data_IF_196993358525
#
_entry.id   IF_196993358525
#
_cell.length_a   1.000
_cell.length_b   1.000
_cell.length_c   1.000
_cell.angle_alpha   90.00
_cell.angle_beta   90.00
_cell.angle_gamma   90.00
#
_symmetry.space_group_name_H-M   'P 1'
#
loop_
_entity.id
_entity.type
_entity.pdbx_description
1 polymer ?
2 polymer ?
3 non-polymer ?
4 non-polymer ?
5 non-polymer ?
6 water ?
#
# COMPACT_ATOMS: atom_id res chain seq x y z
N UNK A 32 -23.35 -13.39 -13.52
CA UNK A 32 -22.65 -13.11 -12.26
C UNK A 32 -21.46 -12.16 -12.47
N UNK A 33 -21.33 -11.08 -11.67
CA UNK A 33 -20.17 -10.17 -11.85
C UNK A 33 -18.88 -10.81 -11.34
N UNK A 34 -17.79 -10.73 -12.15
CA UNK A 34 -16.49 -11.28 -11.78
C UNK A 34 -15.96 -10.62 -10.50
N UNK A 35 -15.12 -11.36 -9.77
CA UNK A 35 -14.51 -10.89 -8.55
C UNK A 35 -13.61 -9.68 -8.82
N UNK A 36 -12.82 -9.71 -9.92
CA UNK A 36 -11.92 -8.61 -10.30
C UNK A 36 -12.72 -7.32 -10.67
N UNK A 37 -13.90 -7.45 -11.29
CA UNK A 37 -14.74 -6.29 -11.62
C UNK A 37 -15.31 -5.60 -10.37
N UNK A 38 -15.52 -6.37 -9.27
CA UNK A 38 -15.96 -5.84 -7.98
C UNK A 38 -14.81 -5.08 -7.30
N UNK A 39 -13.56 -5.52 -7.51
CA UNK A 39 -12.37 -4.85 -6.98
C UNK A 39 -12.16 -3.55 -7.77
N UNK A 40 -12.51 -3.55 -9.06
CA UNK A 40 -12.39 -2.38 -9.91
C UNK A 40 -13.36 -1.26 -9.51
N UNK A 41 -14.64 -1.56 -9.27
CA UNK A 41 -15.63 -0.52 -8.93
C UNK A 41 -15.31 0.20 -7.63
N UNK A 42 -14.59 -0.45 -6.70
CA UNK A 42 -14.28 0.12 -5.39
C UNK A 42 -12.93 0.88 -5.37
N UNK A 43 -12.30 1.08 -6.54
CA UNK A 43 -11.05 1.85 -6.65
C UNK A 43 -11.24 3.26 -6.07
N UNK A 44 -10.43 3.66 -5.07
CA UNK A 44 -10.59 4.99 -4.44
C UNK A 44 -10.46 6.17 -5.40
N UNK A 45 -11.21 7.25 -5.15
CA UNK A 45 -11.14 8.46 -5.97
C UNK A 45 -9.76 9.10 -5.84
N UNK A 46 -9.39 9.92 -6.85
CA UNK A 46 -8.11 10.64 -6.85
C UNK A 46 -8.14 11.74 -5.77
N UNK A 47 -7.10 11.81 -4.94
CA UNK A 47 -6.98 12.83 -3.91
C UNK A 47 -5.96 13.89 -4.33
N UNK A 48 -6.23 15.16 -3.99
CA UNK A 48 -5.33 16.28 -4.26
C UNK A 48 -4.59 16.60 -2.97
N UNK A 49 -3.31 17.01 -3.09
CA UNK A 49 -2.47 17.33 -1.93
C UNK A 49 -2.76 18.70 -1.33
N UNK A 50 -3.26 19.63 -2.16
CA UNK A 50 -3.52 21.01 -1.76
C UNK A 50 -2.22 21.76 -1.65
N UNK A 51 -1.27 21.44 -2.56
CA UNK A 51 0.08 22.00 -2.59
C UNK A 51 0.17 23.24 -3.48
N UNK A 52 0.53 24.39 -2.85
CA UNK A 52 0.70 25.66 -3.55
C UNK A 52 2.10 25.68 -4.17
N UNK A 53 2.17 25.50 -5.49
CA UNK A 53 3.40 25.47 -6.26
C UNK A 53 4.04 26.86 -6.49
N UNK A 54 3.34 27.96 -6.13
CA UNK A 54 3.87 29.33 -6.27
C UNK A 54 4.86 29.63 -5.12
N UNK A 55 4.68 28.93 -4.00
CA UNK A 55 5.53 29.01 -2.82
C UNK A 55 6.70 28.02 -3.10
N UNK A 56 7.97 28.35 -2.75
CA UNK A 56 9.08 27.43 -3.03
C UNK A 56 9.00 26.09 -2.27
N UNK A 57 9.75 25.10 -2.75
CA UNK A 57 9.76 23.77 -2.15
C UNK A 57 10.81 23.67 -1.07
N UNK A 58 10.62 22.69 -0.18
CA UNK A 58 11.58 22.29 0.85
C UNK A 58 11.27 20.84 1.17
N UNK A 59 12.26 20.10 1.68
CA UNK A 59 12.08 18.70 2.08
C UNK A 59 11.01 18.63 3.17
N UNK A 60 11.14 19.49 4.21
CA UNK A 60 10.23 19.57 5.35
C UNK A 60 8.80 19.84 4.90
N UNK A 61 8.60 20.80 3.97
CA UNK A 61 7.27 21.14 3.41
C UNK A 61 6.66 19.95 2.66
N UNK A 62 7.44 19.29 1.80
CA UNK A 62 6.97 18.13 1.01
C UNK A 62 6.64 16.95 1.93
N UNK A 63 7.51 16.66 2.90
CA UNK A 63 7.30 15.58 3.88
C UNK A 63 6.01 15.78 4.66
N UNK A 64 5.79 17.01 5.16
CA UNK A 64 4.59 17.40 5.93
C UNK A 64 3.30 17.27 5.09
N UNK A 65 3.32 17.77 3.85
CA UNK A 65 2.20 17.68 2.91
C UNK A 65 1.89 16.21 2.62
N UNK A 66 2.93 15.37 2.41
CA UNK A 66 2.79 13.94 2.14
C UNK A 66 2.18 13.18 3.31
N UNK A 67 2.54 13.57 4.56
CA UNK A 67 1.96 12.98 5.77
C UNK A 67 0.46 13.24 5.83
N UNK A 68 0.01 14.48 5.54
CA UNK A 68 -1.41 14.88 5.54
C UNK A 68 -2.19 14.16 4.44
N UNK A 69 -1.58 14.02 3.25
CA UNK A 69 -2.16 13.28 2.13
C UNK A 69 -2.31 11.79 2.49
N UNK A 70 -1.27 11.21 3.10
CA UNK A 70 -1.23 9.82 3.51
C UNK A 70 -2.36 9.47 4.46
N UNK A 71 -2.63 10.36 5.42
CA UNK A 71 -3.72 10.21 6.38
C UNK A 71 -5.07 10.17 5.67
N UNK A 72 -5.26 11.04 4.67
CA UNK A 72 -6.49 11.07 3.87
C UNK A 72 -6.58 9.83 2.99
N UNK A 73 -5.44 9.33 2.49
CA UNK A 73 -5.41 8.11 1.68
C UNK A 73 -5.77 6.89 2.53
N UNK A 74 -5.31 6.90 3.80
CA UNK A 74 -5.57 5.79 4.71
C UNK A 74 -7.01 5.76 5.20
N UNK A 75 -7.68 6.93 5.28
CA UNK A 75 -9.12 6.97 5.62
C UNK A 75 -9.92 6.35 4.42
N UNK A 76 -9.52 6.66 3.18
CA UNK A 76 -10.18 6.11 1.98
C UNK A 76 -9.86 4.61 1.83
N UNK A 77 -8.66 4.16 2.27
CA UNK A 77 -8.24 2.74 2.24
C UNK A 77 -9.14 1.89 3.14
N UNK A 78 -9.59 2.45 4.29
CA UNK A 78 -10.51 1.77 5.21
C UNK A 78 -11.84 1.53 4.48
N UNK A 79 -12.38 2.57 3.81
CA UNK A 79 -13.61 2.49 3.05
C UNK A 79 -13.48 1.46 1.92
N UNK A 80 -12.32 1.45 1.25
CA UNK A 80 -11.97 0.51 0.17
C UNK A 80 -11.97 -0.94 0.69
N UNK A 81 -11.22 -1.22 1.79
CA UNK A 81 -11.07 -2.57 2.39
C UNK A 81 -12.41 -3.19 2.79
N UNK A 82 -13.31 -2.39 3.37
CA UNK A 82 -14.67 -2.80 3.79
C UNK A 82 -15.55 -3.28 2.62
N UNK A 83 -15.25 -2.82 1.40
CA UNK A 83 -15.99 -3.19 0.21
C UNK A 83 -15.36 -4.37 -0.55
N UNK A 84 -14.18 -4.87 -0.11
CA UNK A 84 -13.51 -6.04 -0.70
C UNK A 84 -14.33 -7.30 -0.32
N UNK A 85 -14.84 -8.08 -1.30
CA UNK A 85 -15.63 -9.29 -0.92
C UNK A 85 -14.85 -10.24 -0.01
N UNK A 86 -15.43 -10.54 1.16
CA UNK A 86 -14.85 -11.42 2.17
C UNK A 86 -14.27 -10.73 3.40
N UNK A 87 -13.69 -9.52 3.21
CA UNK A 87 -13.01 -8.73 4.25
C UNK A 87 -13.87 -8.40 5.49
N UNK A 88 -15.16 -8.02 5.30
CA UNK A 88 -16.08 -7.70 6.40
C UNK A 88 -16.47 -8.96 7.19
N UNK A 89 -16.28 -10.16 6.61
CA UNK A 89 -16.60 -11.43 7.28
C UNK A 89 -15.53 -11.84 8.30
N UNK A 90 -14.34 -11.22 8.21
CA UNK A 90 -13.25 -11.47 9.16
C UNK A 90 -13.64 -10.79 10.45
N UNK A 91 -13.10 -11.24 11.58
CA UNK A 91 -13.31 -10.62 12.87
C UNK A 91 -12.85 -9.16 12.79
N UNK A 92 -13.54 -8.26 13.49
CA UNK A 92 -13.21 -6.84 13.49
C UNK A 92 -11.74 -6.56 13.86
N UNK A 93 -11.19 -7.30 14.86
CA UNK A 93 -9.80 -7.19 15.29
C UNK A 93 -8.83 -7.55 14.15
N UNK A 94 -9.20 -8.54 13.30
CA UNK A 94 -8.41 -8.97 12.15
C UNK A 94 -8.41 -7.93 11.07
N UNK A 95 -9.56 -7.25 10.87
CA UNK A 95 -9.73 -6.17 9.90
C UNK A 95 -8.78 -5.02 10.27
N UNK A 96 -8.73 -4.67 11.56
CA UNK A 96 -7.87 -3.64 12.12
C UNK A 96 -6.41 -4.00 11.97
N UNK A 97 -6.06 -5.25 12.31
CA UNK A 97 -4.71 -5.80 12.21
C UNK A 97 -4.15 -5.68 10.79
N UNK A 98 -4.90 -6.21 9.82
CA UNK A 98 -4.51 -6.25 8.41
C UNK A 98 -4.27 -4.87 7.84
N UNK A 99 -5.15 -3.91 8.15
CA UNK A 99 -4.99 -2.52 7.71
C UNK A 99 -3.78 -1.83 8.35
N UNK A 100 -3.48 -2.16 9.61
CA UNK A 100 -2.34 -1.56 10.32
C UNK A 100 -0.98 -2.10 9.88
N UNK A 101 -0.92 -3.39 9.52
CA UNK A 101 0.32 -4.00 9.01
C UNK A 101 0.64 -3.51 7.60
N UNK A 102 -0.37 -3.52 6.72
CA UNK A 102 -0.25 -3.29 5.29
C UNK A 102 -0.34 -1.85 4.80
N UNK A 103 -0.72 -0.89 5.65
CA UNK A 103 -0.93 0.53 5.27
C UNK A 103 0.13 1.09 4.28
N UNK A 104 1.45 0.96 4.61
CA UNK A 104 2.55 1.48 3.80
C UNK A 104 2.66 0.70 2.47
N UNK A 105 2.45 -0.63 2.53
CA UNK A 105 2.48 -1.50 1.37
C UNK A 105 1.40 -1.10 0.36
N UNK A 106 0.16 -0.86 0.83
CA UNK A 106 -0.96 -0.42 0.00
C UNK A 106 -0.70 0.95 -0.62
N UNK A 107 -0.22 1.89 0.17
CA UNK A 107 0.06 3.24 -0.30
C UNK A 107 1.17 3.31 -1.33
N UNK A 108 2.28 2.61 -1.08
CA UNK A 108 3.44 2.59 -1.97
C UNK A 108 3.08 1.90 -3.28
N UNK A 109 2.29 0.80 -3.20
CA UNK A 109 1.85 0.07 -4.39
C UNK A 109 0.91 0.90 -5.25
N UNK A 110 -0.07 1.57 -4.64
CA UNK A 110 -1.01 2.44 -5.35
C UNK A 110 -0.25 3.60 -6.04
N UNK A 111 0.75 4.18 -5.33
CA UNK A 111 1.61 5.25 -5.84
C UNK A 111 2.45 4.77 -7.03
N UNK A 112 3.01 3.58 -6.89
CA UNK A 112 3.79 2.93 -7.94
C UNK A 112 2.96 2.78 -9.19
N UNK A 113 1.67 2.40 -9.03
CA UNK A 113 0.72 2.25 -10.12
C UNK A 113 0.39 3.58 -10.79
N UNK A 114 0.04 4.64 -10.00
CA UNK A 114 -0.28 5.99 -10.52
C UNK A 114 0.91 6.50 -11.33
N UNK A 115 2.12 6.34 -10.77
CA UNK A 115 3.38 6.81 -11.35
C UNK A 115 3.76 6.10 -12.65
N UNK A 116 3.40 4.82 -12.77
CA UNK A 116 3.64 4.02 -13.99
C UNK A 116 2.63 4.35 -15.11
N UNK A 117 1.40 4.72 -14.75
CA UNK A 117 0.37 5.07 -15.72
C UNK A 117 0.45 6.51 -16.19
N UNK A 118 0.60 7.47 -15.26
CA UNK A 118 0.52 8.91 -15.54
C UNK A 118 1.70 9.43 -16.34
N UNK A 119 2.91 9.41 -15.78
CA UNK A 119 4.10 9.88 -16.50
C UNK A 119 5.36 9.13 -16.08
N UNK A 120 5.91 8.38 -17.04
CA UNK A 120 7.12 7.59 -16.89
C UNK A 120 8.36 8.44 -17.31
N UNK A 121 9.57 8.15 -16.77
CA UNK A 121 9.86 7.01 -15.89
C UNK A 121 10.11 7.37 -14.43
N UNK A 122 11.07 8.29 -14.16
CA UNK A 122 11.53 8.66 -12.83
C UNK A 122 10.73 9.78 -12.16
N UNK A 123 9.38 9.66 -12.16
CA UNK A 123 8.49 10.60 -11.48
C UNK A 123 7.58 9.88 -10.50
N UNK A 124 7.41 10.45 -9.28
CA UNK A 124 6.49 9.92 -8.28
C UNK A 124 5.25 10.79 -8.31
N UNK A 125 4.12 10.21 -8.72
CA UNK A 125 2.86 10.93 -8.87
C UNK A 125 1.94 10.75 -7.65
N UNK A 126 2.28 11.44 -6.55
CA UNK A 126 1.53 11.37 -5.30
C UNK A 126 0.09 11.84 -5.48
N UNK A 127 -0.06 13.00 -6.11
CA UNK A 127 -1.35 13.63 -6.40
C UNK A 127 -1.17 14.43 -7.71
N UNK A 128 -2.27 14.82 -8.42
CA UNK A 128 -2.09 15.62 -9.65
C UNK A 128 -1.40 16.98 -9.43
N UNK A 129 -1.52 17.53 -8.21
CA UNK A 129 -0.91 18.81 -7.83
C UNK A 129 0.41 18.62 -7.04
N UNK A 130 0.91 17.38 -6.94
CA UNK A 130 2.15 17.08 -6.24
C UNK A 130 2.90 15.88 -6.86
N UNK A 131 3.67 16.17 -7.90
CA UNK A 131 4.51 15.23 -8.62
C UNK A 131 5.95 15.54 -8.20
N UNK A 132 6.71 14.52 -7.80
CA UNK A 132 8.07 14.72 -7.41
C UNK A 132 8.94 14.48 -8.65
N UNK A 133 9.32 15.61 -9.27
CA UNK A 133 10.12 15.73 -10.48
C UNK A 133 11.62 15.63 -10.17
N UNK A 134 12.47 15.77 -11.21
CA UNK A 134 13.92 15.73 -11.07
C UNK A 134 14.46 16.89 -10.22
N UNK A 135 13.84 18.08 -10.33
CA UNK A 135 14.21 19.28 -9.56
C UNK A 135 13.88 19.07 -8.07
N UNK A 136 12.73 18.41 -7.77
CA UNK A 136 12.31 18.11 -6.39
C UNK A 136 13.12 16.97 -5.79
N UNK A 137 13.60 16.06 -6.65
CA UNK A 137 14.42 14.92 -6.25
C UNK A 137 15.82 15.35 -5.77
N UNK A 138 16.30 16.55 -6.19
CA UNK A 138 17.62 17.08 -5.79
C UNK A 138 17.61 17.69 -4.39
N UNK A 139 16.41 17.91 -3.81
CA UNK A 139 16.19 18.47 -2.46
C UNK A 139 16.89 17.61 -1.40
N UNK A 140 17.48 18.22 -0.32
CA UNK A 140 18.20 17.41 0.68
C UNK A 140 17.46 16.16 1.17
N UNK A 141 18.08 14.99 0.93
CA UNK A 141 17.61 13.64 1.29
C UNK A 141 16.23 13.26 0.67
N UNK A 142 15.83 13.92 -0.43
CA UNK A 142 14.58 13.57 -1.09
C UNK A 142 14.72 12.24 -1.85
N UNK A 143 15.83 12.05 -2.58
CA UNK A 143 16.11 10.84 -3.36
C UNK A 143 16.16 9.55 -2.53
N UNK A 144 16.86 9.58 -1.38
CA UNK A 144 17.04 8.41 -0.52
C UNK A 144 15.72 7.84 0.01
N UNK A 145 14.70 8.69 0.18
CA UNK A 145 13.39 8.21 0.60
C UNK A 145 12.48 7.87 -0.60
N UNK A 146 12.70 8.50 -1.76
CA UNK A 146 11.93 8.30 -2.99
C UNK A 146 12.34 7.08 -3.82
N UNK A 147 13.65 6.70 -3.80
CA UNK A 147 14.22 5.60 -4.60
C UNK A 147 13.48 4.25 -4.44
N UNK A 148 13.04 3.91 -3.21
CA UNK A 148 12.32 2.67 -2.90
C UNK A 148 10.95 2.63 -3.55
N UNK A 149 10.31 3.80 -3.65
CA UNK A 149 9.00 3.96 -4.27
C UNK A 149 9.16 3.98 -5.79
N UNK A 150 10.25 4.61 -6.30
CA UNK A 150 10.58 4.63 -7.72
C UNK A 150 10.80 3.20 -8.24
N UNK A 151 11.35 2.30 -7.39
CA UNK A 151 11.57 0.89 -7.69
C UNK A 151 10.24 0.18 -8.03
N UNK A 152 9.16 0.51 -7.29
CA UNK A 152 7.83 -0.07 -7.46
C UNK A 152 7.26 0.25 -8.85
N UNK A 153 7.23 1.55 -9.23
CA UNK A 153 6.75 1.96 -10.56
C UNK A 153 7.63 1.36 -11.64
N UNK A 154 8.97 1.35 -11.41
CA UNK A 154 9.97 0.78 -12.33
C UNK A 154 9.66 -0.69 -12.64
N UNK A 155 9.34 -1.48 -11.59
CA UNK A 155 8.99 -2.89 -11.67
C UNK A 155 7.67 -3.15 -12.39
N UNK A 156 6.63 -2.35 -12.09
CA UNK A 156 5.32 -2.47 -12.76
C UNK A 156 5.45 -2.18 -14.25
N UNK A 157 6.31 -1.21 -14.60
CA UNK A 157 6.64 -0.83 -15.98
C UNK A 157 7.41 -1.96 -16.69
N UNK A 158 8.48 -2.47 -16.06
CA UNK A 158 9.32 -3.55 -16.61
C UNK A 158 8.52 -4.83 -16.85
N UNK A 159 7.62 -5.15 -15.92
CA UNK A 159 6.77 -6.34 -16.00
C UNK A 159 5.49 -6.12 -16.82
N UNK A 160 5.24 -4.86 -17.27
CA UNK A 160 4.06 -4.45 -18.03
C UNK A 160 2.77 -4.95 -17.38
N UNK A 161 2.61 -4.65 -16.08
CA UNK A 161 1.49 -5.08 -15.26
C UNK A 161 0.18 -4.48 -15.76
N UNK A 162 -0.85 -5.33 -15.86
CA UNK A 162 -2.18 -4.91 -16.31
C UNK A 162 -3.00 -4.39 -15.13
N UNK A 163 -4.08 -3.68 -15.44
CA UNK A 163 -5.02 -3.13 -14.49
C UNK A 163 -5.64 -4.23 -13.63
N UNK A 164 -6.03 -5.35 -14.25
CA UNK A 164 -6.61 -6.51 -13.53
C UNK A 164 -5.61 -7.19 -12.58
N UNK A 165 -4.37 -7.38 -13.05
CA UNK A 165 -3.28 -7.95 -12.24
C UNK A 165 -3.02 -7.04 -11.04
N UNK A 166 -2.93 -5.72 -11.28
CA UNK A 166 -2.74 -4.68 -10.26
C UNK A 166 -3.78 -4.78 -9.12
N UNK A 167 -5.07 -4.86 -9.48
CA UNK A 167 -6.19 -4.92 -8.56
C UNK A 167 -6.11 -6.14 -7.66
N UNK A 168 -5.76 -7.29 -8.24
CA UNK A 168 -5.59 -8.55 -7.51
C UNK A 168 -4.37 -8.45 -6.60
N UNK A 169 -3.26 -7.87 -7.08
CA UNK A 169 -2.01 -7.69 -6.33
C UNK A 169 -2.20 -6.77 -5.12
N UNK A 170 -2.96 -5.68 -5.31
CA UNK A 170 -3.24 -4.72 -4.25
C UNK A 170 -4.05 -5.34 -3.12
N UNK A 171 -5.10 -6.13 -3.44
CA UNK A 171 -5.87 -6.84 -2.41
C UNK A 171 -4.95 -7.83 -1.65
N UNK A 172 -4.05 -8.52 -2.37
CA UNK A 172 -3.10 -9.45 -1.80
C UNK A 172 -2.12 -8.77 -0.83
N UNK A 173 -1.78 -7.49 -1.06
CA UNK A 173 -0.90 -6.74 -0.15
C UNK A 173 -1.59 -6.44 1.17
N UNK A 174 -2.90 -6.28 1.16
CA UNK A 174 -3.68 -6.07 2.37
C UNK A 174 -3.58 -7.36 3.23
N UNK A 175 -3.47 -8.52 2.57
CA UNK A 175 -3.38 -9.82 3.20
C UNK A 175 -1.93 -10.39 3.24
N UNK A 176 -0.90 -9.52 3.18
CA UNK A 176 0.52 -9.92 3.13
C UNK A 176 1.22 -10.13 4.50
N UNK A 177 0.63 -9.64 5.61
CA UNK A 177 1.19 -9.81 6.96
C UNK A 177 0.12 -10.12 7.96
N UNK A 178 0.44 -11.00 8.89
CA UNK A 178 -0.46 -11.43 9.98
C UNK A 178 0.32 -11.41 11.30
N UNK A 179 -0.35 -11.40 12.49
CA UNK A 179 0.41 -11.45 13.75
C UNK A 179 1.19 -12.77 13.89
N UNK A 180 2.29 -12.75 14.70
CA UNK A 180 3.13 -13.92 14.98
C UNK A 180 2.30 -15.19 15.30
N UNK A 181 1.23 -15.05 16.11
CA UNK A 181 0.36 -16.14 16.51
C UNK A 181 -0.95 -16.21 15.70
N UNK A 182 -0.93 -15.64 14.49
CA UNK A 182 -2.05 -15.63 13.56
C UNK A 182 -3.26 -14.82 13.98
N UNK A 183 -4.27 -14.81 13.11
CA UNK A 183 -5.53 -14.09 13.28
C UNK A 183 -6.60 -14.88 14.04
N UNK A 184 -7.67 -14.19 14.49
CA UNK A 184 -8.82 -14.80 15.15
C UNK A 184 -9.62 -15.65 14.15
N UNK A 185 -9.76 -15.16 12.90
CA UNK A 185 -10.45 -15.79 11.77
C UNK A 185 -9.39 -16.26 10.75
N UNK A 186 -8.35 -16.95 11.25
CA UNK A 186 -7.21 -17.46 10.45
C UNK A 186 -7.64 -18.36 9.29
N UNK A 187 -8.55 -19.33 9.55
CA UNK A 187 -9.08 -20.29 8.57
C UNK A 187 -9.80 -19.57 7.43
N UNK A 188 -10.66 -18.59 7.77
CA UNK A 188 -11.40 -17.80 6.80
C UNK A 188 -10.45 -16.91 5.97
N UNK A 189 -9.46 -16.27 6.64
CA UNK A 189 -8.43 -15.43 6.00
C UNK A 189 -7.68 -16.23 4.94
N UNK A 190 -7.25 -17.48 5.28
CA UNK A 190 -6.54 -18.39 4.38
C UNK A 190 -7.35 -18.71 3.14
N UNK A 191 -8.69 -18.86 3.30
CA UNK A 191 -9.64 -19.10 2.20
C UNK A 191 -9.73 -17.87 1.27
N UNK A 192 -9.89 -16.66 1.86
CA UNK A 192 -9.98 -15.38 1.15
C UNK A 192 -8.67 -15.09 0.38
N UNK A 193 -7.52 -15.28 1.05
CA UNK A 193 -6.19 -15.06 0.46
C UNK A 193 -5.97 -16.01 -0.74
N UNK A 194 -6.38 -17.29 -0.61
CA UNK A 194 -6.28 -18.27 -1.71
C UNK A 194 -7.15 -17.83 -2.90
N UNK A 195 -8.37 -17.31 -2.60
CA UNK A 195 -9.34 -16.81 -3.59
C UNK A 195 -8.70 -15.70 -4.46
N UNK A 196 -8.02 -14.72 -3.81
CA UNK A 196 -7.40 -13.61 -4.53
C UNK A 196 -6.09 -14.00 -5.24
N UNK A 197 -5.43 -15.09 -4.80
CA UNK A 197 -4.25 -15.66 -5.47
C UNK A 197 -4.76 -16.26 -6.79
N UNK A 198 -5.87 -17.03 -6.72
CA UNK A 198 -6.55 -17.64 -7.87
C UNK A 198 -7.05 -16.54 -8.82
N UNK A 199 -7.53 -15.42 -8.26
CA UNK A 199 -7.99 -14.27 -9.03
C UNK A 199 -6.83 -13.62 -9.80
N UNK A 200 -5.63 -13.58 -9.19
CA UNK A 200 -4.41 -13.07 -9.83
C UNK A 200 -4.03 -13.98 -11.00
N UNK A 201 -4.12 -15.30 -10.78
CA UNK A 201 -3.87 -16.34 -11.78
C UNK A 201 -4.73 -16.18 -13.02
N UNK A 202 -6.04 -15.88 -12.85
CA UNK A 202 -7.01 -15.67 -13.93
C UNK A 202 -6.65 -14.43 -14.76
N UNK A 203 -6.16 -13.35 -14.11
CA UNK A 203 -5.73 -12.10 -14.75
C UNK A 203 -4.46 -12.35 -15.59
N UNK A 204 -3.53 -13.21 -15.10
CA UNK A 204 -2.28 -13.58 -15.79
C UNK A 204 -2.61 -14.32 -17.10
N UNK A 205 -3.51 -15.33 -17.03
CA UNK A 205 -4.01 -16.18 -18.12
C UNK A 205 -4.65 -15.33 -19.25
N UNK A 206 -5.32 -14.20 -18.91
CA UNK A 206 -5.95 -13.27 -19.86
C UNK A 206 -4.99 -12.72 -20.92
N UNK A 207 -3.68 -12.76 -20.63
CA UNK A 207 -2.60 -12.36 -21.55
C UNK A 207 -2.18 -13.65 -22.27
N UNK A 208 -2.71 -13.84 -23.49
CA UNK A 208 -2.49 -15.04 -24.31
C UNK A 208 -1.02 -15.49 -24.32
N UNK A 209 -0.79 -16.66 -23.73
CA UNK A 209 0.51 -17.30 -23.61
C UNK A 209 0.41 -18.73 -23.12
N UNK A 210 1.49 -19.51 -23.32
CA UNK A 210 1.54 -20.91 -22.89
C UNK A 210 1.74 -21.07 -21.38
N UNK A 211 1.61 -22.33 -20.89
CA UNK A 211 1.75 -22.71 -19.47
C UNK A 211 3.09 -22.30 -18.86
N UNK A 212 4.19 -22.38 -19.66
CA UNK A 212 5.54 -22.02 -19.23
C UNK A 212 5.68 -20.52 -18.94
N UNK A 213 5.13 -19.66 -19.83
CA UNK A 213 5.19 -18.21 -19.64
C UNK A 213 4.13 -17.71 -18.64
N UNK A 214 3.06 -18.50 -18.40
CA UNK A 214 2.05 -18.15 -17.40
C UNK A 214 2.63 -18.41 -16.02
N UNK A 215 3.37 -19.54 -15.89
CA UNK A 215 4.04 -19.95 -14.66
C UNK A 215 5.12 -18.93 -14.28
N UNK A 216 5.90 -18.44 -15.28
CA UNK A 216 6.94 -17.44 -15.02
C UNK A 216 6.36 -16.06 -14.72
N UNK A 217 5.18 -15.72 -15.30
CA UNK A 217 4.52 -14.44 -15.02
C UNK A 217 4.06 -14.42 -13.56
N UNK A 218 3.39 -15.52 -13.13
CA UNK A 218 2.92 -15.68 -11.76
C UNK A 218 4.10 -15.58 -10.77
N UNK A 219 5.25 -16.21 -11.12
CA UNK A 219 6.51 -16.22 -10.39
C UNK A 219 7.04 -14.79 -10.25
N UNK A 220 7.11 -14.04 -11.38
CA UNK A 220 7.60 -12.66 -11.44
C UNK A 220 6.76 -11.70 -10.60
N UNK A 221 5.42 -11.75 -10.77
CA UNK A 221 4.45 -10.90 -10.07
C UNK A 221 4.41 -11.15 -8.58
N UNK A 222 4.45 -12.43 -8.14
CA UNK A 222 4.44 -12.78 -6.72
C UNK A 222 5.81 -12.46 -6.07
N UNK A 223 6.89 -12.43 -6.88
CA UNK A 223 8.23 -12.04 -6.42
C UNK A 223 8.20 -10.53 -6.13
N UNK A 224 7.54 -9.75 -7.02
CA UNK A 224 7.33 -8.32 -6.81
C UNK A 224 6.52 -8.09 -5.51
N UNK A 225 5.43 -8.87 -5.30
CA UNK A 225 4.61 -8.83 -4.08
C UNK A 225 5.48 -9.05 -2.84
N UNK A 226 6.34 -10.08 -2.88
CA UNK A 226 7.27 -10.39 -1.78
C UNK A 226 8.21 -9.24 -1.49
N UNK A 227 8.78 -8.60 -2.54
CA UNK A 227 9.72 -7.47 -2.42
C UNK A 227 9.10 -6.23 -1.78
N UNK A 228 7.75 -6.14 -1.73
CA UNK A 228 7.06 -5.02 -1.10
C UNK A 228 7.42 -4.91 0.39
N UNK A 229 7.68 -6.05 1.07
CA UNK A 229 8.11 -6.10 2.48
C UNK A 229 9.40 -5.31 2.70
N UNK A 230 10.37 -5.45 1.79
CA UNK A 230 11.67 -4.77 1.83
C UNK A 230 11.53 -3.28 1.49
N UNK A 231 10.71 -2.96 0.47
CA UNK A 231 10.42 -1.57 0.05
C UNK A 231 9.81 -0.78 1.24
N UNK A 232 8.86 -1.41 1.93
CA UNK A 232 8.13 -0.87 3.07
C UNK A 232 9.04 -0.69 4.30
N UNK A 233 9.95 -1.67 4.54
CA UNK A 233 10.91 -1.63 5.64
C UNK A 233 11.70 -0.30 5.66
N UNK A 234 12.16 0.12 4.47
CA UNK A 234 12.92 1.35 4.28
C UNK A 234 12.07 2.60 4.52
N UNK A 235 10.79 2.59 4.09
CA UNK A 235 9.85 3.70 4.28
C UNK A 235 9.44 3.84 5.76
N UNK A 236 9.26 2.71 6.46
CA UNK A 236 8.89 2.71 7.88
C UNK A 236 10.02 3.21 8.78
N UNK A 237 11.29 3.03 8.38
CA UNK A 237 12.42 3.53 9.17
C UNK A 237 12.36 5.07 9.24
N UNK A 238 12.16 5.75 8.06
CA UNK A 238 12.01 7.21 7.99
C UNK A 238 10.78 7.63 8.80
N UNK A 239 9.70 6.89 8.60
CA UNK A 239 8.42 7.08 9.25
C UNK A 239 8.49 7.09 10.77
N UNK A 240 9.00 6.00 11.36
CA UNK A 240 9.13 5.81 12.80
C UNK A 240 10.07 6.83 13.45
N UNK A 241 11.15 7.22 12.76
CA UNK A 241 12.13 8.21 13.23
C UNK A 241 11.49 9.60 13.31
N UNK A 242 10.94 10.09 12.18
CA UNK A 242 10.30 11.41 12.06
C UNK A 242 9.14 11.56 13.02
N UNK A 243 8.39 10.47 13.25
CA UNK A 243 7.26 10.45 14.19
C UNK A 243 7.74 10.58 15.61
N UNK A 244 8.76 9.79 15.99
CA UNK A 244 9.29 9.79 17.36
C UNK A 244 10.15 11.00 17.72
N UNK A 245 10.93 11.56 16.76
CA UNK A 245 11.76 12.74 17.08
C UNK A 245 10.94 14.02 16.92
N UNK A 246 10.42 14.50 18.06
CA UNK A 246 9.58 15.71 18.13
C UNK A 246 10.35 17.00 17.81
N UNK A 247 11.71 16.99 17.95
CA UNK A 247 12.59 18.12 17.64
C UNK A 247 12.60 18.40 16.11
N UNK A 248 12.14 17.43 15.31
CA UNK A 248 12.08 17.57 13.86
C UNK A 248 10.86 18.35 13.38
N UNK A 249 9.85 18.56 14.27
CA UNK A 249 8.61 19.27 13.97
C UNK A 249 7.89 18.70 12.73
N UNK A 250 7.95 17.35 12.58
CA UNK A 250 7.28 16.67 11.47
C UNK A 250 5.98 16.08 12.00
N UNK A 251 4.87 16.70 11.60
CA UNK A 251 3.53 16.35 12.04
C UNK A 251 2.91 15.23 11.20
N UNK A 252 2.23 14.31 11.89
CA UNK A 252 1.50 13.24 11.27
C UNK A 252 0.02 13.44 11.65
N UNK A 253 -0.92 13.26 10.70
CA UNK A 253 -2.34 13.38 11.08
C UNK A 253 -2.75 12.18 11.94
N UNK A 254 -3.83 12.33 12.73
CA UNK A 254 -4.39 11.32 13.64
C UNK A 254 -4.36 9.88 13.10
N UNK A 255 -4.83 9.66 11.86
CA UNK A 255 -4.90 8.34 11.25
C UNK A 255 -3.53 7.66 11.20
N UNK A 256 -2.51 8.39 10.75
CA UNK A 256 -1.16 7.88 10.65
C UNK A 256 -0.50 7.75 12.00
N UNK A 257 -0.67 8.77 12.86
CA UNK A 257 -0.12 8.78 14.22
C UNK A 257 -0.62 7.56 15.02
N UNK A 258 -1.89 7.19 14.84
CA UNK A 258 -2.54 6.03 15.47
C UNK A 258 -1.97 4.69 14.92
N UNK A 259 -1.74 4.59 13.61
CA UNK A 259 -1.14 3.39 12.99
C UNK A 259 0.31 3.19 13.46
N UNK A 260 1.13 4.28 13.44
CA UNK A 260 2.55 4.24 13.81
C UNK A 260 2.70 3.87 15.29
N UNK A 261 1.87 4.47 16.16
CA UNK A 261 1.85 4.19 17.61
C UNK A 261 1.54 2.71 17.84
N UNK A 262 0.60 2.13 17.07
CA UNK A 262 0.21 0.72 17.16
C UNK A 262 1.31 -0.21 16.64
N UNK A 263 1.94 0.16 15.51
CA UNK A 263 2.91 -0.65 14.80
C UNK A 263 4.31 -0.71 15.41
N UNK A 264 4.82 0.42 15.99
CA UNK A 264 6.16 0.47 16.58
C UNK A 264 6.36 -0.70 17.62
N UNK A 265 5.50 -0.92 18.65
CA UNK A 265 5.74 -2.06 19.57
C UNK A 265 5.72 -3.44 18.89
N UNK A 266 4.87 -3.62 17.85
CA UNK A 266 4.74 -4.88 17.10
C UNK A 266 6.04 -5.27 16.38
N UNK A 267 6.77 -4.28 15.85
CA UNK A 267 8.07 -4.49 15.22
C UNK A 267 9.16 -4.78 16.27
N UNK A 268 9.10 -4.13 17.45
CA UNK A 268 10.11 -4.34 18.48
C UNK A 268 9.96 -5.70 19.21
N UNK A 269 8.73 -6.24 19.27
CA UNK A 269 8.42 -7.50 19.96
C UNK A 269 8.35 -8.72 19.00
N UNK A 270 8.72 -8.52 17.74
CA UNK A 270 8.69 -9.56 16.71
C UNK A 270 7.30 -10.02 16.33
N UNK A 271 6.27 -9.22 16.65
CA UNK A 271 4.89 -9.59 16.39
C UNK A 271 4.47 -9.21 14.97
N UNK A 272 4.98 -10.00 13.99
CA UNK A 272 4.71 -9.87 12.55
C UNK A 272 5.21 -11.08 11.80
N UNK A 273 4.31 -11.71 11.07
CA UNK A 273 4.63 -12.84 10.20
C UNK A 273 4.37 -12.31 8.79
N UNK A 274 5.47 -12.02 8.07
CA UNK A 274 5.45 -11.53 6.70
C UNK A 274 5.27 -12.73 5.78
N UNK A 275 4.08 -12.87 5.19
CA UNK A 275 3.77 -13.98 4.30
C UNK A 275 4.55 -13.81 3.00
N UNK A 276 5.15 -14.90 2.52
CA UNK A 276 5.96 -14.94 1.31
C UNK A 276 5.47 -15.99 0.34
N UNK A 277 5.64 -15.74 -0.96
CA UNK A 277 5.31 -16.67 -2.01
C UNK A 277 6.54 -17.52 -2.36
N UNK A 278 7.75 -16.94 -2.16
CA UNK A 278 9.04 -17.58 -2.47
C UNK A 278 9.97 -17.60 -1.24
N UNK A 279 10.87 -18.60 -1.17
CA UNK A 279 11.85 -18.85 -0.11
C UNK A 279 11.18 -19.28 1.20
N UNK B 2 -7.56 2.33 22.77
CA UNK B 2 -6.51 2.13 21.75
C UNK B 2 -7.09 1.99 20.34
N UNK B 3 -6.43 2.61 19.34
CA UNK B 3 -6.79 2.60 17.90
C UNK B 3 -8.26 3.01 17.60
N UNK B 4 -8.72 4.04 18.31
CA UNK B 4 -10.07 4.60 18.27
C UNK B 4 -10.57 5.00 16.88
N UNK B 5 -9.75 5.74 16.10
CA UNK B 5 -10.18 6.21 14.78
C UNK B 5 -10.39 5.05 13.80
N UNK B 6 -9.43 4.13 13.72
CA UNK B 6 -9.56 2.97 12.85
C UNK B 6 -10.79 2.15 13.22
N UNK B 7 -11.00 1.86 14.53
CA UNK B 7 -12.17 1.11 14.99
C UNK B 7 -13.46 1.80 14.56
N UNK B 8 -13.53 3.14 14.73
CA UNK B 8 -14.70 3.92 14.34
C UNK B 8 -14.98 3.79 12.84
N UNK B 9 -13.95 3.94 11.99
CA UNK B 9 -14.08 3.89 10.54
C UNK B 9 -14.56 2.53 10.02
N UNK B 10 -14.18 1.46 10.71
CA UNK B 10 -14.60 0.11 10.36
C UNK B 10 -16.00 -0.18 10.87
N UNK B 11 -16.33 0.28 12.08
CA UNK B 11 -17.63 0.04 12.71
C UNK B 11 -18.76 0.90 12.18
N UNK B 12 -18.47 2.16 11.80
CA UNK B 12 -19.48 3.08 11.27
C UNK B 12 -20.03 2.60 9.90
N UNK B 13 -21.23 3.07 9.51
CA UNK B 13 -21.81 2.73 8.21
C UNK B 13 -21.11 3.52 7.09
N UNK B 14 -20.59 2.78 6.06
CA UNK B 14 -19.85 3.22 4.85
C UNK B 14 -18.32 3.23 5.06
#
# INVERSE_FOLDING_TARGET
>A
GSIQQATTGVSQETSENPGDKTIVPATLPQLTPTLVSLLEVIEPEVLYAGYDSSVPDSTWRIMTTLNMLGGRQMIAAVKWAKAIPGFRNLHLDDQMTLLQYSWMSLMAFALGWRSYRQSSANLLCFAPDLIINEQRMTLPDMYDQCKHMLYVSSELHRLQVSYEEYLCMKTLLLLSSVPKDGLKSQELFDEIRMTYIKELGKAIVKREGNSSQNWQRFYQLTKLLDSMHEVVENLLNYCFQTFLDKTMSIEFPEMLAEIITNQIPKYSNGNIKKLLFHQK
>B
KENALLRYLLDKDD
#
